data_IF_591326000556
#
_entry.id   IF_591326000556
#
_cell.length_a   1.000
_cell.length_b   1.000
_cell.length_c   1.000
_cell.angle_alpha   90.00
_cell.angle_beta   90.00
_cell.angle_gamma   90.00
#
_symmetry.space_group_name_H-M   'P 1'
#
loop_
_entity.id
_entity.type
_entity.pdbx_description
1 polymer ?
#
# COMPACT_ATOMS: atom_id res chain seq x y z
N UNK A 1 -9.28 14.18 15.13
CA UNK A 1 -8.53 12.94 16.11
C UNK A 1 -7.19 12.99 15.90
N UNK A 2 -6.32 12.62 17.53
CA UNK A 2 -5.09 12.43 17.28
C UNK A 2 -4.50 11.48 16.03
N UNK A 3 -3.27 11.41 15.88
CA UNK A 3 -2.08 10.84 15.07
C UNK A 3 -2.16 9.04 15.60
N UNK A 4 -2.30 9.06 17.24
CA UNK A 4 -2.43 7.58 17.35
C UNK A 4 -3.89 7.22 17.62
N UNK A 5 -4.74 7.74 17.91
CA UNK A 5 -6.15 7.20 17.53
C UNK A 5 -6.39 6.47 16.07
N UNK A 6 -5.96 7.52 14.97
CA UNK A 6 -6.30 6.85 13.38
C UNK A 6 -5.59 5.59 13.89
N UNK A 7 -3.96 5.59 14.19
CA UNK A 7 -3.18 4.42 14.22
C UNK A 7 -4.00 3.03 14.78
N UNK A 8 -4.42 3.30 15.81
CA UNK A 8 -5.32 2.70 16.78
C UNK A 8 -6.51 1.84 15.85
N UNK A 9 -7.68 2.95 15.59
CA UNK A 9 -8.58 2.87 14.62
C UNK A 9 -8.27 2.05 13.33
N UNK A 10 -6.92 2.04 12.62
CA UNK A 10 -6.20 1.54 11.39
C UNK A 10 -6.36 0.28 11.35
N UNK A 11 -5.23 0.02 12.96
CA UNK A 11 -4.58 -1.34 13.29
C UNK A 11 -5.86 -1.84 13.76
N UNK A 12 -7.04 -1.64 14.26
CA UNK A 12 -8.25 -2.06 14.53
C UNK A 12 -9.00 -3.03 13.04
N UNK A 13 -8.98 -2.24 12.67
CA UNK A 13 -9.71 -2.52 10.63
C UNK A 13 -8.78 -3.76 10.03
N UNK A 14 -7.20 -3.36 10.66
CA UNK A 14 -6.82 -4.28 9.95
C UNK A 14 -6.65 -5.79 10.76
N UNK A 15 -7.33 -5.76 11.43
CA UNK A 15 -7.34 -6.98 12.36
C UNK A 15 -8.87 -7.29 12.28
N UNK A 16 -9.80 -6.66 11.66
CA UNK A 16 -11.06 -7.29 11.45
C UNK A 16 -10.81 -7.55 9.87
N UNK A 17 -10.07 -6.71 9.29
CA UNK A 17 -9.57 -7.48 7.51
C UNK A 17 -9.33 -9.14 7.80
N UNK A 18 -7.93 -9.06 8.22
CA UNK A 18 -7.33 -10.31 8.55
C UNK A 18 -7.91 -11.82 9.02
N UNK A 19 -9.42 -10.97 10.06
CA UNK A 19 -10.10 -11.86 10.55
C UNK A 19 -11.06 -12.05 9.85
N UNK A 20 -11.60 -11.46 8.62
CA UNK A 20 -12.75 -11.97 7.98
C UNK A 20 -12.54 -12.54 6.56
N UNK A 21 -10.74 -12.46 6.45
CA UNK A 21 -9.93 -13.06 5.12
C UNK A 21 -9.97 -14.37 5.98
N UNK A 22 -9.49 -14.85 7.57
CA UNK A 22 -8.81 -16.33 7.85
C UNK A 22 -10.29 -16.90 8.02
N UNK A 23 -11.60 -16.21 8.42
CA UNK A 23 -12.53 -16.83 8.94
C UNK A 23 -13.41 -17.28 7.47
N UNK A 24 -13.54 -18.89 7.45
CA UNK A 24 -13.76 -19.54 5.94
C UNK A 24 -15.03 -19.91 6.72
N UNK A 25 -15.79 -19.64 7.19
CA UNK A 25 -17.15 -20.32 7.81
C UNK A 25 -18.29 -19.53 7.86
N UNK A 26 -17.69 -18.50 7.69
CA UNK A 26 -19.03 -17.07 7.58
C UNK A 26 -19.71 -17.51 6.60
N UNK A 27 -21.31 -17.27 6.96
CA UNK A 27 -22.31 -16.83 6.01
C UNK A 27 -21.83 -16.17 5.01
N UNK A 28 -21.88 -16.66 3.45
CA UNK A 28 -21.86 -15.68 2.40
C UNK A 28 -22.55 -14.18 2.20
N UNK A 29 -24.02 -14.03 3.19
CA UNK A 29 -24.32 -12.60 2.96
C UNK A 29 -23.38 -12.07 3.83
N UNK A 30 -23.45 -11.94 5.65
CA UNK A 30 -22.62 -11.83 6.20
C UNK A 30 -21.26 -11.59 5.77
N UNK A 31 -20.89 -12.33 5.08
CA UNK A 31 -19.11 -12.21 4.45
C UNK A 31 -19.01 -10.97 3.36
N UNK A 32 -19.93 -10.78 2.71
CA UNK A 32 -20.21 -9.53 1.72
C UNK A 32 -20.41 -8.48 2.04
N UNK A 33 -21.48 -8.49 3.54
CA UNK A 33 -21.55 -7.19 4.14
C UNK A 33 -20.69 -6.61 5.19
N UNK A 34 -20.24 -7.66 5.50
CA UNK A 34 -18.59 -7.13 6.35
C UNK A 34 -17.57 -6.40 5.43
N UNK A 35 -17.41 -7.58 4.85
CA UNK A 35 -16.25 -6.72 3.56
C UNK A 35 -16.81 -5.63 2.74
N UNK A 36 -17.93 -5.39 2.64
CA UNK A 36 -18.32 -4.02 1.93
C UNK A 36 -18.62 -2.58 3.24
N UNK A 37 -18.30 -3.10 4.13
CA UNK A 37 -18.58 -2.38 5.65
C UNK A 37 -17.22 -2.25 6.06
N UNK A 38 -15.91 -2.82 5.85
CA UNK A 38 -14.40 -2.65 6.07
C UNK A 38 -14.10 -2.13 5.05
N UNK A 39 -14.33 -2.63 3.77
CA UNK A 39 -14.11 -1.54 2.59
C UNK A 39 -14.12 0.15 2.60
N UNK A 40 -15.48 0.14 3.29
CA UNK A 40 -15.78 2.16 3.01
C UNK A 40 -15.15 2.35 4.69
N UNK A 41 -14.85 1.75 5.23
CA UNK A 41 -13.98 2.58 6.72
C UNK A 41 -13.02 2.75 6.17
N UNK A 42 -11.95 1.78 5.73
CA UNK A 42 -10.70 2.19 5.04
C UNK A 42 -10.44 3.05 4.04
N UNK A 43 -11.44 3.35 3.37
CA UNK A 43 -11.23 4.17 2.41
C UNK A 43 -11.77 5.46 3.17
N UNK A 44 -13.06 5.97 4.08
CA UNK A 44 -13.26 7.20 4.21
C UNK A 44 -11.73 7.34 5.75
N UNK A 45 -10.91 6.82 6.18
CA UNK A 45 -10.18 6.64 7.17
C UNK A 45 -8.83 7.21 6.15
N UNK A 46 -8.91 6.85 4.98
CA UNK A 46 -7.56 6.89 3.81
C UNK A 46 -7.77 8.48 3.90
N UNK A 47 -8.89 8.78 3.36
CA UNK A 47 -8.97 9.74 2.83
C UNK A 47 -9.00 11.10 3.50
N UNK A 48 -9.59 10.78 4.75
CA UNK A 48 -8.96 11.55 6.35
C UNK A 48 -7.87 11.81 6.00
N UNK A 49 -6.75 10.27 6.25
CA UNK A 49 -5.83 10.57 6.18
C UNK A 49 -4.78 11.46 5.22
N UNK A 50 -5.09 11.43 4.28
CA UNK A 50 -4.77 11.78 2.95
C UNK A 50 -4.70 13.73 3.00
N UNK A 51 -6.22 14.04 3.86
CA UNK A 51 -5.84 15.36 3.51
C UNK A 51 -5.72 15.69 4.95
N UNK A 52 -5.64 15.49 5.41
CA UNK A 52 -4.77 16.01 6.89
C UNK A 52 -3.26 16.42 7.10
N UNK A 53 -2.81 14.76 6.45
CA UNK A 53 -1.06 15.15 5.56
C UNK A 53 -0.74 16.04 4.96
N UNK A 54 -1.70 16.41 3.86
CA UNK A 54 -1.08 17.87 3.08
C UNK A 54 -1.39 18.80 4.21
N UNK A 55 -1.88 18.86 4.93
CA UNK A 55 -1.74 20.36 5.59
C UNK A 55 -0.99 20.07 6.93
N UNK A 56 -0.13 18.59 7.18
CA UNK A 56 0.89 19.03 8.19
C UNK A 56 2.39 19.18 7.36
N UNK A 57 2.79 20.30 8.29
CA UNK A 57 3.76 20.56 7.79
C UNK A 57 5.26 19.70 8.62
N UNK A 58 4.68 18.93 9.44
CA UNK A 58 5.42 17.84 10.40
C UNK A 58 5.65 16.27 9.90
N UNK A 59 7.16 16.82 9.63
CA UNK A 59 8.05 15.56 8.91
C UNK A 59 8.23 14.12 9.56
N UNK A 60 7.91 13.54 9.11
CA UNK A 60 8.79 11.92 9.48
C UNK A 60 7.81 10.29 10.22
N UNK A 61 7.06 10.79 11.20
CA UNK A 61 6.28 9.45 11.71
C UNK A 61 5.03 9.20 11.45
N UNK A 62 4.19 9.96 11.04
CA UNK A 62 2.89 9.84 11.01
C UNK A 62 1.77 9.35 9.61
N UNK A 63 2.44 9.93 8.45
CA UNK A 63 2.30 9.40 7.28
C UNK A 63 2.35 7.81 6.86
N UNK A 64 3.15 7.34 7.24
CA UNK A 64 3.80 6.35 6.53
C UNK A 64 3.40 4.97 7.40
N UNK A 65 3.42 5.23 8.69
CA UNK A 65 2.71 3.87 9.61
C UNK A 65 1.18 3.65 9.35
N UNK A 66 0.81 5.12 8.85
CA UNK A 66 -1.15 4.74 8.55
C UNK A 66 -1.27 3.84 7.14
N UNK A 67 -0.23 4.86 6.40
CA UNK A 67 -0.42 4.22 5.17
C UNK A 67 -0.13 2.75 4.66
N UNK A 68 1.15 2.34 5.92
CA UNK A 68 1.24 1.13 5.16
C UNK A 68 0.37 0.42 5.65
N UNK A 69 -0.45 0.24 6.43
CA UNK A 69 -1.53 -0.21 7.21
C UNK A 69 -2.81 -0.25 6.30
N UNK A 70 -3.17 1.31 5.63
CA UNK A 70 -3.97 1.15 4.85
C UNK A 70 -3.54 0.51 3.57
N UNK A 71 -2.64 0.08 3.16
CA UNK A 71 -2.44 -0.72 1.61
C UNK A 71 -2.52 -1.66 2.38
N UNK A 72 -1.66 -2.47 3.34
CA UNK A 72 -1.80 -3.90 3.67
C UNK A 72 -3.33 -4.31 3.98
N UNK A 73 -4.52 -3.57 4.34
CA UNK A 73 -5.27 -3.92 4.70
C UNK A 73 -6.19 -4.15 3.34
N UNK A 74 -6.51 -3.33 2.68
CA UNK A 74 -6.94 -3.23 1.11
C UNK A 74 -6.36 -4.10 0.21
N UNK A 75 -5.24 -4.21 0.17
CA UNK A 75 -4.32 -5.79 -0.24
C UNK A 75 -4.80 -6.89 -0.45
N UNK A 76 -5.21 -7.16 1.28
CA UNK A 76 -5.47 -8.49 1.59
C UNK A 76 -6.88 -8.99 1.84
N UNK A 77 -8.12 -7.73 1.50
CA UNK A 77 -9.10 -7.44 1.39
C UNK A 77 -9.69 -7.89 -0.22
N UNK A 78 -8.48 -7.73 -1.44
CA UNK A 78 -8.61 -7.76 -2.87
C UNK A 78 -8.18 -8.88 -3.18
N UNK A 79 -7.35 -10.05 -2.13
CA UNK A 79 -6.67 -10.90 -2.78
C UNK A 79 -7.84 -12.07 -2.39
N UNK A 80 -8.90 -11.99 -1.56
CA UNK A 80 -10.26 -12.89 -1.63
C UNK A 80 -10.75 -12.35 -2.91
N UNK A 81 -11.05 -13.42 -3.43
CA UNK A 81 -11.82 -13.65 -4.85
C UNK A 81 -13.64 -13.78 -3.89
N UNK A 82 -14.14 -12.45 -4.57
CA UNK A 82 -15.55 -12.89 -4.70
C UNK A 82 -15.68 -12.36 -6.31
N UNK A 83 -16.53 -13.44 -7.23
CA UNK A 83 -16.55 -12.99 -8.57
C UNK A 83 -18.12 -12.83 -9.07
N UNK A 84 -18.01 -11.54 -8.54
CA UNK A 84 -19.58 -10.86 -8.44
C UNK A 84 -19.11 -9.44 -8.78
N UNK A 85 -20.22 -8.77 -10.09
CA UNK A 85 -20.18 -7.53 -10.65
C UNK A 85 -19.84 -6.05 -9.80
N UNK A 86 -20.56 -6.28 -8.49
CA UNK A 86 -20.97 -5.59 -7.35
C UNK A 86 -19.00 -5.36 -6.99
N UNK A 87 -18.55 -6.65 -6.93
CA UNK A 87 -17.20 -6.94 -6.88
C UNK A 87 -16.15 -6.60 -7.61
N UNK A 88 -16.24 -5.96 -8.71
CA UNK A 88 -15.66 -5.60 -10.14
C UNK A 88 -15.27 -3.81 -9.22
N UNK A 89 -16.48 -3.51 -8.80
CA UNK A 89 -16.95 -1.62 -8.88
C UNK A 89 -15.69 -1.73 -7.65
N UNK A 90 -16.49 -2.59 -6.71
CA UNK A 90 -15.22 -2.65 -5.50
C UNK A 90 -14.06 -2.21 -4.94
N UNK A 91 -13.64 -3.71 -6.68
CA UNK A 91 -11.96 -3.82 -6.71
C UNK A 91 -11.26 -2.71 -7.61
N UNK A 92 -12.34 -2.21 -8.22
CA UNK A 92 -11.92 -0.87 -8.88
C UNK A 92 -12.09 0.50 -7.83
N UNK A 93 -12.73 0.89 -6.90
CA UNK A 93 -12.38 2.07 -5.66
C UNK A 93 -11.41 1.32 -4.87
N UNK A 94 -11.08 0.48 -4.60
CA UNK A 94 -9.76 -0.09 -3.98
C UNK A 94 -8.42 0.00 -4.38
N UNK A 95 -8.12 -0.37 -5.96
CA UNK A 95 -7.04 -0.17 -6.77
C UNK A 95 -6.95 1.32 -6.71
N UNK A 96 -7.98 2.24 -7.11
CA UNK A 96 -7.44 3.68 -7.21
C UNK A 96 -7.39 4.27 -5.65
N UNK A 97 -7.88 3.78 -4.63
CA UNK A 97 -7.31 4.53 -2.86
C UNK A 97 -5.62 3.41 -2.95
N UNK A 98 -5.44 2.65 -3.96
CA UNK A 98 -4.04 1.92 -3.57
C UNK A 98 -3.37 2.31 -3.68
N UNK A 99 -3.48 3.00 -5.34
CA UNK A 99 -2.87 3.86 -6.09
C UNK A 99 -2.56 5.08 -5.84
N UNK A 100 -3.81 6.21 -5.19
CA UNK A 100 -3.25 7.52 -4.36
C UNK A 100 -2.78 7.46 -3.75
N UNK A 101 -2.73 6.42 -2.53
CA UNK A 101 -1.85 5.90 -1.36
C UNK A 101 -0.31 6.06 -2.02
N UNK A 102 -0.04 5.20 -3.26
CA UNK A 102 0.95 4.80 -3.40
C UNK A 102 1.70 5.80 -4.28
N UNK A 103 1.11 7.27 -4.69
CA UNK A 103 1.29 8.30 -5.34
C UNK A 103 1.72 9.48 -4.31
N UNK A 104 0.83 9.14 -2.89
CA UNK A 104 1.47 10.02 -1.39
C UNK A 104 2.62 9.10 -1.22
N UNK A 105 3.40 7.84 -1.19
CA UNK A 105 4.58 7.57 -0.63
C UNK A 105 5.74 7.85 -2.27
N UNK A 106 5.61 7.94 -2.76
CA UNK A 106 6.44 8.48 -4.40
C UNK A 106 6.50 10.00 -3.81
N UNK A 107 5.59 10.59 -3.13
CA UNK A 107 5.94 11.82 -3.69
C UNK A 107 7.04 11.88 -1.92
N UNK A 108 7.22 11.39 -1.01
CA UNK A 108 8.01 10.83 0.12
C UNK A 108 9.28 10.85 -0.52
N UNK A 109 9.03 9.21 -1.11
CA UNK A 109 10.22 8.81 -1.81
C UNK A 109 10.95 9.74 -2.46
N UNK A 110 10.88 10.60 -3.47
CA UNK A 110 11.00 11.63 -4.00
C UNK A 110 12.08 12.73 -2.94
N UNK A 111 11.55 13.14 -2.10
CA UNK A 111 11.80 14.30 -1.18
C UNK A 111 13.22 13.11 -0.38
N UNK A 112 12.94 11.95 0.33
CA UNK A 112 13.78 11.29 1.06
C UNK A 112 15.25 11.22 -0.13
N UNK A 113 14.77 10.87 -1.23
CA UNK A 113 16.13 10.84 -1.94
C UNK A 113 17.01 12.09 -2.28
N UNK A 114 16.05 13.54 -2.99
CA UNK A 114 16.73 14.44 -2.86
C UNK A 114 17.16 15.37 -1.36
N UNK A 115 16.67 14.93 -0.32
CA UNK A 115 16.86 15.68 0.38
C UNK A 115 18.38 14.52 1.18
N UNK A 116 19.73 15.63 1.09
CA UNK A 116 20.76 15.23 1.62
C UNK A 116 21.42 15.16 3.41
N UNK A 117 20.37 15.51 4.08
CA UNK A 117 20.43 15.62 5.93
C UNK A 117 19.26 14.28 6.23
N UNK A 118 19.06 13.29 5.85
CA UNK A 118 18.21 12.40 6.09
C UNK A 118 19.07 11.03 6.72
N UNK A 119 19.53 11.66 7.98
CA UNK A 119 20.15 10.54 8.76
C UNK A 119 19.64 8.58 8.49
N UNK A 120 20.14 7.84 8.00
CA UNK A 120 19.41 6.87 8.01
C UNK A 120 18.66 6.02 8.85
N UNK A 121 19.18 6.42 10.49
CA UNK A 121 19.03 5.80 11.48
C UNK A 121 17.81 6.52 12.46
N UNK A 122 17.41 7.40 11.86
CA UNK A 122 15.80 7.76 12.25
C UNK A 122 15.08 7.68 10.89
N UNK A 123 15.06 6.58 10.08
CA UNK A 123 14.01 6.10 9.25
C UNK A 123 13.13 4.84 9.69
N UNK A 124 11.92 4.78 9.99
CA UNK A 124 11.48 3.73 10.62
C UNK A 124 11.64 2.30 9.02
N UNK A 125 11.54 1.22 9.55
CA UNK A 125 11.63 -0.20 8.75
C UNK A 125 10.84 0.31 8.16
N UNK A 126 9.36 0.10 8.53
CA UNK A 126 8.06 0.20 7.98
C UNK A 126 8.16 0.91 6.50
N UNK A 127 9.24 1.90 6.35
CA UNK A 127 9.23 2.44 4.93
C UNK A 127 9.29 1.93 3.94
N UNK A 128 10.44 1.02 4.15
CA UNK A 128 10.61 -0.59 3.68
C UNK A 128 9.29 -1.23 3.03
N UNK A 129 8.73 -1.56 4.08
CA UNK A 129 7.17 -2.17 3.52
C UNK A 129 6.42 -1.62 2.85
N UNK A 130 6.08 0.14 3.07
CA UNK A 130 5.24 0.91 2.24
C UNK A 130 5.54 1.04 0.77
N UNK A 131 6.72 0.92 0.34
CA UNK A 131 7.54 1.57 -0.63
C UNK A 131 7.38 0.20 -1.74
N UNK A 132 7.84 -1.00 -1.11
CA UNK A 132 7.74 -2.65 -1.64
C UNK A 132 6.43 -2.64 -2.38
N UNK A 133 5.27 -2.08 -0.87
CA UNK A 133 3.75 -2.14 -1.74
C UNK A 133 3.27 -1.02 -2.70
N UNK A 134 4.04 -0.20 -2.48
CA UNK A 134 3.38 0.81 -3.39
C UNK A 134 4.21 0.45 -4.89
N UNK A 135 5.83 0.05 -5.01
CA UNK A 135 6.17 -0.24 -6.14
C UNK A 135 4.87 -1.63 -6.53
N UNK A 136 4.98 -2.65 -5.76
CA UNK A 136 4.09 -3.57 -6.38
C UNK A 136 2.39 -3.44 -6.62
N UNK A 137 2.14 -2.09 -6.10
CA UNK A 137 0.18 -1.84 -6.53
C UNK A 137 1.11 -1.10 -8.58
N UNK A 138 2.27 -0.02 -8.57
CA UNK A 138 2.50 0.05 -9.73
C UNK A 138 3.05 -0.98 -11.13
N UNK A 139 3.19 -2.06 -9.54
CA UNK A 139 3.70 -2.84 -11.06
C UNK A 139 2.28 -3.78 -11.71
N UNK A 140 1.50 -3.67 -10.77
CA UNK A 140 0.06 -4.19 -11.34
C UNK A 140 -0.87 -3.52 -12.17
N UNK A 141 -0.17 -2.07 -11.97
CA UNK A 141 -0.77 -0.94 -12.58
C UNK A 141 -0.37 -1.05 -14.21
N UNK A 142 0.77 -1.03 -14.42
CA UNK A 142 1.36 -1.75 -15.82
C UNK A 142 0.78 -2.54 -16.65
N UNK A 143 0.08 -3.47 -15.66
CA UNK A 143 0.09 -5.09 -17.02
C UNK A 143 -1.78 -4.36 -17.12
N UNK A 144 -2.26 -3.10 -16.24
CA UNK A 144 -3.76 -2.56 -17.00
C UNK A 144 -3.23 -1.64 -17.96
N UNK A 145 -2.52 -0.78 -17.87
CA UNK A 145 -2.25 0.46 -18.30
C UNK A 145 -0.93 0.40 -19.37
N UNK A 146 -1.15 0.91 -20.78
CA UNK A 146 -0.18 1.16 -21.55
C UNK A 146 0.81 2.24 -21.20
N UNK A 147 1.13 2.68 -20.41
CA UNK A 147 2.08 3.86 -19.61
C UNK A 147 2.62 3.55 -18.99
N UNK A 148 4.16 4.62 -19.75
CA UNK A 148 5.77 4.57 -19.15
C UNK A 148 5.62 5.47 -17.43
N UNK A 149 4.67 5.90 -16.94
CA UNK A 149 4.82 6.56 -16.13
C UNK A 149 4.83 5.75 -14.83
N UNK A 150 4.18 4.74 -14.53
CA UNK A 150 4.08 3.86 -13.33
C UNK A 150 5.31 2.90 -13.29
N UNK A 151 6.32 2.97 -14.47
CA UNK A 151 7.39 2.33 -14.40
C UNK A 151 8.76 3.14 -14.39
N UNK A 152 8.56 4.33 -14.08
CA UNK A 152 9.18 5.74 -13.70
C UNK A 152 8.93 5.80 -11.74
N UNK A 153 7.35 5.55 -12.09
CA UNK A 153 7.14 5.86 -10.58
C UNK A 153 8.10 4.80 -9.65
N UNK A 154 7.66 3.55 -10.11
CA UNK A 154 8.56 2.21 -9.45
C UNK A 154 9.93 2.51 -9.30
N UNK A 155 10.68 2.79 -10.04
CA UNK A 155 12.19 3.06 -10.33
C UNK A 155 12.44 3.81 -8.96
N UNK A 156 12.01 4.94 -9.15
CA UNK A 156 11.87 5.99 -8.10
C UNK A 156 12.08 5.75 -6.64
N UNK A 157 10.59 4.68 -6.08
CA UNK A 157 10.48 3.45 -5.28
C UNK A 157 11.68 2.64 -4.98
N UNK A 158 12.38 1.84 -5.98
CA UNK A 158 13.53 1.16 -5.62
C UNK A 158 14.35 2.00 -5.27
N UNK A 159 15.02 3.25 -5.97
CA UNK A 159 15.84 3.86 -5.62
C UNK A 159 15.88 4.05 -4.12
N UNK A 160 14.92 4.71 -3.56
CA UNK A 160 14.41 5.14 -1.93
C UNK A 160 14.93 4.07 -1.17
N UNK A 161 14.30 2.76 -1.52
CA UNK A 161 14.41 1.58 -0.41
C UNK A 161 16.24 1.42 -0.91
N UNK A 162 16.81 1.23 -1.89
CA UNK A 162 18.51 1.08 -2.00
C UNK A 162 19.44 2.00 -0.72
N UNK A 163 18.40 3.46 -1.10
CA UNK A 163 19.06 5.20 -0.35
C UNK A 163 18.74 4.39 1.28
N UNK A 164 17.94 4.01 1.83
CA UNK A 164 17.44 3.89 2.68
C UNK A 164 18.07 2.34 3.64
N UNK A 165 18.80 1.05 2.60
CA UNK A 165 19.02 0.04 3.05
C UNK A 165 20.16 0.05 3.35
N UNK A 166 20.72 1.50 3.24
CA UNK A 166 22.40 1.29 3.65
C UNK A 166 22.44 1.21 5.54
N UNK A 167 21.06 1.54 6.20
CA UNK A 167 20.83 1.86 7.29
C UNK A 167 20.28 0.53 7.90
N UNK A 168 19.20 -0.94 6.76
CA UNK A 168 18.58 -1.78 7.48
C UNK A 168 18.71 -2.96 6.70
N UNK A 169 18.88 -4.04 7.45
CA UNK A 169 19.31 -5.14 6.86
C UNK A 169 18.09 -6.06 5.76
N UNK A 170 17.06 -5.58 6.32
CA UNK A 170 15.74 -6.14 5.69
C UNK A 170 15.93 -5.61 3.86
N UNK A 171 16.51 -4.47 3.44
CA UNK A 171 16.16 -3.77 2.62
C UNK A 171 16.39 -4.86 1.16
N UNK A 172 17.68 -5.77 1.47
CA UNK A 172 17.90 -7.09 0.20
C UNK A 172 16.78 -7.65 0.36
N UNK A 173 16.04 -8.19 0.88
CA UNK A 173 14.94 -8.92 0.78
C UNK A 173 13.48 -8.66 0.29
N UNK A 174 13.60 -6.78 0.65
CA UNK A 174 12.59 -6.43 0.01
C UNK A 174 12.44 -6.55 -1.69
N UNK A 175 13.85 -6.14 -1.93
CA UNK A 175 14.37 -5.79 -3.17
C UNK A 175 14.31 -7.01 -4.00
N UNK A 176 14.43 -8.19 -3.40
CA UNK A 176 14.74 -9.70 -3.91
C UNK A 176 12.87 -10.08 -4.32
N UNK A 177 12.00 -9.55 -3.58
CA UNK A 177 10.83 -9.88 -3.40
C UNK A 177 10.12 -8.43 -4.67
N UNK A 178 10.80 -7.64 -4.59
CA UNK A 178 10.28 -6.52 -5.84
C UNK A 178 10.37 -7.55 -7.40
N UNK A 179 11.94 -7.82 -7.16
CA UNK A 179 12.31 -8.80 -8.64
C UNK A 179 11.95 -9.61 -8.66
N UNK A 180 11.49 -10.60 -7.79
CA UNK A 180 10.64 -11.42 -8.06
C UNK A 180 9.17 -11.26 -8.77
N UNK A 181 8.98 -10.08 -8.20
CA UNK A 181 7.34 -10.02 -8.49
C UNK A 181 7.15 -9.38 -9.97
N UNK A 182 8.03 -8.54 -10.26
CA UNK A 182 8.31 -8.40 -11.87
C UNK A 182 8.83 -9.72 -12.85
N UNK A 183 9.64 -10.68 -12.35
CA UNK A 183 9.35 -11.82 -12.91
C UNK A 183 8.21 -12.31 -13.03
N UNK A 184 7.32 -12.48 -12.04
CA UNK A 184 6.31 -13.37 -12.16
C UNK A 184 5.09 -12.73 -13.19
N UNK A 185 5.15 -10.72 -13.12
CA UNK A 185 4.62 -10.41 -13.99
C UNK A 185 5.00 -10.87 -15.62
N UNK A 186 6.52 -10.59 -16.24
CA UNK A 186 6.61 -11.26 -17.26
C UNK A 186 6.28 -12.51 -17.29
N UNK A 187 6.03 -13.23 -16.41
CA UNK A 187 6.05 -15.12 -17.00
C UNK A 187 4.28 -14.90 -17.08
N UNK A 188 4.01 -14.08 -16.94
CA UNK A 188 1.91 -14.04 -17.36
C UNK A 188 1.62 -14.03 -18.60
N UNK A 189 2.90 -12.60 -18.98
CA UNK A 189 2.71 -12.11 -20.60
C UNK A 189 3.40 -13.07 -21.35
N UNK A 190 3.87 -14.58 -20.90
CA UNK A 190 4.93 -15.34 -22.36
C UNK A 190 3.71 -16.57 -22.28
N UNK A 191 2.75 -16.51 -21.19
CA UNK A 191 1.82 -17.57 -21.58
C UNK A 191 0.31 -17.30 -22.07
N UNK A 192 0.24 -15.91 -22.49
CA UNK A 192 -0.92 -15.77 -23.30
C UNK A 192 -0.79 -15.99 -24.89
#
# INVERSE_FOLDING_TARGET
>A
MGKFARTAQTTHLLGRVLRHVSDTEMDPQFSREERRSLERALQSLLSLTIDEEKLSTSHYCSPIALSARHLSALLVLHSHPEADALGAESRARSLAAMEALSRVTLSFAHKFITEVKFESDEASPLLLDIMYRSAAVFITLQQTHVCDEFRDCEQVLTRAMEKLGVGWMATGVYLELLEARRLATVQLEIST
#
